data_IF_651746972575
#
_entry.id   IF_651746972575
#
_cell.length_a   1.000
_cell.length_b   1.000
_cell.length_c   1.000
_cell.angle_alpha   90.00
_cell.angle_beta   90.00
_cell.angle_gamma   90.00
#
_symmetry.space_group_name_H-M   'P 1'
#
loop_
_entity.id
_entity.type
_entity.pdbx_description
1 polymer ?
#
# COMPACT_ATOMS: atom_id res chain seq x y z
N UNK A 1 -16.12 8.74 -32.55
CA UNK A 1 -15.50 7.67 -31.77
C UNK A 1 -16.27 7.88 -30.93
N UNK A 2 -16.75 7.01 -29.34
CA UNK A 2 -17.29 6.56 -28.22
C UNK A 2 -15.90 6.27 -27.40
N UNK A 3 -15.46 7.63 -26.63
CA UNK A 3 -14.52 6.32 -25.36
C UNK A 3 -14.36 5.54 -25.01
N UNK A 4 -14.17 4.57 -25.58
CA UNK A 4 -14.88 3.10 -24.62
C UNK A 4 -14.30 3.37 -23.63
N UNK A 5 -15.51 3.09 -22.60
CA UNK A 5 -14.74 2.93 -21.14
C UNK A 5 -14.42 1.23 -20.58
N UNK A 6 -12.78 1.75 -20.16
CA UNK A 6 -12.09 0.65 -19.62
C UNK A 6 -12.85 0.25 -18.42
N UNK A 7 -13.32 -0.89 -18.30
CA UNK A 7 -14.20 -1.11 -16.96
C UNK A 7 -13.30 -1.06 -16.23
N UNK A 8 -13.39 -0.11 -14.86
CA UNK A 8 -12.49 0.24 -13.73
C UNK A 8 -12.29 -1.18 -12.75
N UNK A 9 -11.04 -1.35 -12.55
CA UNK A 9 -10.59 -2.25 -11.67
C UNK A 9 -11.25 -2.27 -9.96
N UNK A 10 -10.80 -3.12 -9.41
CA UNK A 10 -11.33 -3.61 -8.03
C UNK A 10 -10.56 -2.80 -7.19
N UNK A 11 -10.34 -1.87 -6.28
CA UNK A 11 -9.44 -2.14 -4.54
C UNK A 11 -9.98 -2.98 -3.91
N UNK A 12 -8.49 -3.42 -3.57
CA UNK A 12 -9.01 -4.34 -2.38
C UNK A 12 -7.65 -3.95 -1.27
N UNK A 13 -8.38 -3.90 0.16
CA UNK A 13 -7.56 -3.75 1.03
C UNK A 13 -7.89 -4.74 1.95
N UNK A 14 -6.51 -4.93 2.98
CA UNK A 14 -6.66 -6.17 3.60
C UNK A 14 -5.88 -5.27 5.29
N UNK A 15 -6.77 -5.36 6.01
CA UNK A 15 -6.40 -4.54 7.41
C UNK A 15 -6.70 -5.61 8.62
N UNK A 16 -5.75 -5.25 9.72
CA UNK A 16 -6.01 -5.23 10.90
C UNK A 16 -4.20 -6.05 11.75
N UNK A 17 -4.47 -6.30 13.20
CA UNK A 17 -3.22 -5.98 13.88
C UNK A 17 -1.90 -6.92 13.38
N UNK A 18 -0.74 -5.95 13.93
CA UNK A 18 0.24 -7.00 13.70
C UNK A 18 0.22 -8.82 13.57
N UNK A 19 0.95 -9.55 12.75
CA UNK A 19 1.17 -10.62 12.78
C UNK A 19 -0.42 -11.53 12.63
N UNK A 20 -1.56 -10.92 12.08
CA UNK A 20 -2.77 -10.97 11.97
C UNK A 20 -2.64 -12.04 10.44
N UNK A 21 -1.37 -11.83 9.64
CA UNK A 21 -1.39 -12.90 8.23
C UNK A 21 -1.99 -12.37 7.26
N UNK A 22 -1.86 -10.76 6.83
CA UNK A 22 -2.31 -9.99 6.24
C UNK A 22 -1.37 -10.62 4.97
N UNK A 23 -0.40 -10.44 5.02
CA UNK A 23 0.56 -10.44 3.33
C UNK A 23 0.66 -11.82 3.31
N UNK A 24 0.59 -12.92 3.81
CA UNK A 24 -0.33 -13.78 3.64
C UNK A 24 -1.37 -14.26 2.73
N UNK A 25 -2.65 -13.74 3.26
CA UNK A 25 -3.57 -13.70 2.67
C UNK A 25 -3.59 -12.84 1.29
N UNK A 26 -3.15 -11.65 1.30
CA UNK A 26 -2.65 -11.10 -0.32
C UNK A 26 -1.97 -11.74 -0.71
N UNK A 27 -0.85 -12.92 -0.34
CA UNK A 27 -0.14 -13.09 -1.63
C UNK A 27 -1.08 -14.15 -2.48
N UNK A 28 -1.85 -15.61 -1.54
CA UNK A 28 -2.92 -16.08 -1.83
C UNK A 28 -3.36 -15.95 -2.17
N UNK A 29 -4.50 -14.49 -2.47
CA UNK A 29 -5.85 -14.12 -3.08
C UNK A 29 -4.92 -13.71 -4.03
N UNK A 30 -3.90 -12.68 -4.44
CA UNK A 30 -2.84 -12.43 -6.06
C UNK A 30 -3.02 -13.70 -6.87
N UNK A 31 -2.17 -15.01 -6.08
CA UNK A 31 -1.72 -16.18 -6.75
C UNK A 31 -3.16 -16.70 -7.38
N UNK A 32 -4.14 -16.62 -6.39
CA UNK A 32 -5.76 -17.12 -6.93
C UNK A 32 -6.11 -16.48 -8.11
N UNK A 33 -6.18 -14.97 -8.56
CA UNK A 33 -6.61 -14.41 -9.32
C UNK A 33 -5.86 -14.24 -10.54
N UNK A 34 -4.89 -14.34 -10.39
CA UNK A 34 -3.44 -14.31 -11.25
C UNK A 34 -3.57 -15.87 -12.46
N UNK A 35 -3.86 -17.14 -11.77
CA UNK A 35 -4.58 -18.15 -11.84
C UNK A 35 -5.64 -18.67 -12.52
N UNK A 36 -6.90 -17.29 -12.77
CA UNK A 36 -8.11 -17.03 -12.93
C UNK A 36 -7.82 -16.01 -14.30
N UNK A 37 -6.55 -15.65 -14.53
CA UNK A 37 -6.43 -14.76 -15.98
C UNK A 37 -6.55 -13.43 -15.70
N UNK A 38 -6.33 -12.83 -14.37
CA UNK A 38 -6.80 -11.23 -14.18
C UNK A 38 -5.15 -10.80 -14.07
N UNK A 39 -5.42 -9.68 -13.92
CA UNK A 39 -4.27 -8.28 -14.32
C UNK A 39 -4.47 -8.48 -12.40
N UNK A 40 -2.96 -8.56 -12.05
CA UNK A 40 -3.66 -8.39 -10.48
C UNK A 40 -1.93 -7.46 -10.00
N UNK A 41 -1.96 -6.18 -8.89
CA UNK A 41 -1.07 -5.30 -8.54
C UNK A 41 -1.22 -5.52 -6.91
N UNK A 42 -0.04 -6.08 -6.34
CA UNK A 42 -0.32 -5.95 -5.00
C UNK A 42 1.08 -4.61 -4.28
N UNK A 43 0.15 -4.09 -3.54
CA UNK A 43 1.26 -3.36 -2.94
C UNK A 43 0.76 -2.66 -1.30
N UNK A 44 1.43 -2.03 -0.73
CA UNK A 44 1.34 -2.08 0.99
C UNK A 44 1.29 -0.43 1.02
N UNK A 45 0.80 -0.11 2.35
CA UNK A 45 1.28 1.22 3.02
C UNK A 45 0.96 0.68 4.52
N UNK A 46 2.46 2.47 4.98
CA UNK A 46 2.91 2.87 3.99
C UNK A 46 4.37 1.59 3.01
N UNK A 47 4.39 2.26 2.41
CA UNK A 47 5.37 1.37 1.36
C UNK A 47 5.28 1.31 -0.12
N UNK A 48 5.66 0.54 -1.03
CA UNK A 48 5.01 0.32 -2.15
C UNK A 48 6.00 1.44 -3.57
N UNK A 49 6.38 1.90 -3.15
CA UNK A 49 7.36 2.84 -3.81
C UNK A 49 8.13 3.55 -3.27
N UNK A 50 9.65 3.71 -4.08
CA UNK A 50 10.85 4.11 -3.42
C UNK A 50 10.82 5.42 -2.33
N UNK A 51 9.96 6.24 -2.69
CA UNK A 51 9.73 7.10 -1.05
C UNK A 51 8.79 6.48 -0.24
N UNK A 52 7.49 6.08 -1.06
CA UNK A 52 7.00 5.14 0.32
C UNK A 52 7.44 4.47 1.33
N UNK A 53 8.62 3.41 0.35
CA UNK A 53 9.85 3.25 1.59
C UNK A 53 10.43 4.27 2.42
N UNK A 54 11.46 5.19 1.97
CA UNK A 54 11.65 5.99 3.10
C UNK A 54 10.74 6.25 3.77
N UNK A 55 9.92 6.92 3.61
CA UNK A 55 8.59 7.16 4.58
C UNK A 55 8.42 6.27 5.67
N UNK A 56 8.00 4.75 5.11
CA UNK A 56 7.66 4.17 6.09
C UNK A 56 9.00 3.79 7.14
N UNK A 57 10.46 3.98 7.16
CA UNK A 57 11.49 3.61 7.96
C UNK A 57 11.58 4.81 8.83
N UNK A 58 11.30 6.13 8.41
CA UNK A 58 10.70 7.49 9.24
C UNK A 58 9.90 6.69 10.50
N UNK A 59 8.87 6.54 9.95
CA UNK A 59 7.87 5.99 10.53
C UNK A 59 8.01 4.93 11.76
N UNK A 60 8.45 3.78 11.34
CA UNK A 60 8.92 2.16 11.78
C UNK A 60 9.96 2.45 12.50
N UNK A 61 10.58 3.20 12.25
CA UNK A 61 12.30 2.64 13.10
C UNK A 61 12.88 4.20 13.85
N UNK A 62 11.64 5.08 14.15
CA UNK A 62 11.81 6.30 15.20
C UNK A 62 12.21 5.70 16.58
N UNK A 63 13.61 5.28 16.58
CA UNK A 63 13.34 4.76 17.82
C UNK A 63 14.77 5.24 18.60
N UNK A 64 15.15 6.87 18.14
CA UNK A 64 16.27 7.39 18.54
C UNK A 64 15.84 8.73 19.13
N UNK A 65 14.90 9.12 20.04
CA UNK A 65 14.96 9.88 20.81
C UNK A 65 13.95 11.06 20.68
N UNK A 66 13.95 11.31 19.20
CA UNK A 66 13.00 12.64 18.41
C UNK A 66 11.78 11.44 18.34
N UNK A 67 10.61 11.83 19.40
CA UNK A 67 9.26 11.28 18.93
C UNK A 67 8.42 11.67 17.85
N UNK A 68 8.08 11.45 17.11
CA UNK A 68 7.67 11.94 15.80
C UNK A 68 6.16 12.34 16.63
N UNK A 69 5.51 13.47 16.47
CA UNK A 69 3.96 13.91 16.94
C UNK A 69 2.88 13.04 15.85
N UNK A 70 2.05 12.98 16.53
CA UNK A 70 0.83 12.23 15.64
C UNK A 70 0.39 12.89 14.57
N UNK A 71 0.48 14.30 14.30
CA UNK A 71 0.40 15.01 13.04
C UNK A 71 1.12 14.98 12.19
N UNK A 72 2.49 14.78 12.42
CA UNK A 72 3.84 14.54 11.39
C UNK A 72 3.43 12.78 11.01
N UNK A 73 3.14 11.99 12.01
CA UNK A 73 3.16 10.87 11.76
C UNK A 73 2.04 10.73 10.15
N UNK A 74 0.71 11.42 11.03
CA UNK A 74 -0.11 11.37 9.80
C UNK A 74 -0.15 11.59 8.59
N UNK A 75 1.00 13.02 8.57
CA UNK A 75 0.90 13.60 7.29
C UNK A 75 2.28 12.42 6.59
N UNK A 76 2.70 12.19 7.11
CA UNK A 76 3.27 11.36 6.52
C UNK A 76 3.14 9.92 6.21
N UNK A 77 1.99 9.56 6.87
CA UNK A 77 1.37 8.54 6.10
C UNK A 77 0.39 8.67 4.73
N UNK A 78 -0.12 10.01 4.55
CA UNK A 78 -0.69 10.81 3.51
C UNK A 78 0.06 11.13 2.58
N UNK A 79 1.82 11.52 2.92
CA UNK A 79 2.37 11.54 1.80
C UNK A 79 2.98 10.64 0.93
N UNK A 80 3.26 9.39 1.79
CA UNK A 80 3.48 8.10 1.46
C UNK A 80 2.66 7.70 0.18
N UNK A 81 1.10 7.57 0.80
CA UNK A 81 -0.17 6.97 0.02
C UNK A 81 -0.10 7.74 -1.26
N UNK A 82 0.09 9.03 -1.22
CA UNK A 82 0.42 10.29 -2.42
C UNK A 82 0.88 10.02 -3.64
N UNK A 83 2.37 9.45 -2.91
CA UNK A 83 3.13 9.10 -4.29
C UNK A 83 2.80 7.75 -4.76
N UNK A 84 2.39 6.59 -3.56
CA UNK A 84 1.59 5.17 -4.45
C UNK A 84 1.07 5.58 -5.08
N UNK A 85 -0.37 5.92 -5.22
CA UNK A 85 -1.68 6.11 -6.19
C UNK A 85 -0.85 7.30 -7.41
N UNK A 86 0.23 7.89 -7.91
CA UNK A 86 0.75 8.46 -8.64
C UNK A 86 1.48 7.87 -9.66
N UNK A 87 2.49 6.57 -8.75
CA UNK A 87 3.22 5.52 -9.37
C UNK A 87 2.80 4.01 -9.47
N UNK A 88 1.25 3.56 -8.77
CA UNK A 88 1.23 1.96 -8.91
C UNK A 88 -0.13 2.82 -9.28
#
# INVERSE_FOLDING_TARGET
MPLQQKSAGRLISFEGSEGSGKSTQIARLAAHFQKTHRDVISTREPGGTEIGEQIRNIIVHNSKGDEVCAETELLLFAAARAQLVREV
#
